data_IF_666686755194
#
_entry.id   IF_666686755194
#
_cell.length_a   1.000
_cell.length_b   1.000
_cell.length_c   1.000
_cell.angle_alpha   90.00
_cell.angle_beta   90.00
_cell.angle_gamma   90.00
#
_symmetry.space_group_name_H-M   'P 1'
#
loop_
_entity.id
_entity.type
_entity.pdbx_description
1 polymer ?
#
# COMPACT_ATOMS: atom_id res chain seq x y z
N UNK A 1 21.59 17.26 55.12
CA UNK A 1 20.69 16.92 56.59
C UNK A 1 19.42 16.14 56.40
N UNK A 2 18.65 15.07 57.16
CA UNK A 2 18.20 14.02 56.90
C UNK A 2 17.89 13.14 55.53
N UNK A 3 17.55 11.74 55.86
CA UNK A 3 17.40 10.73 56.63
C UNK A 3 17.16 9.53 56.23
N UNK A 4 17.65 8.62 56.55
CA UNK A 4 17.13 7.06 55.97
C UNK A 4 16.58 6.63 56.13
N UNK A 5 15.51 6.01 55.65
CA UNK A 5 14.53 4.96 55.63
C UNK A 5 14.91 3.36 55.32
N UNK A 6 15.25 2.61 55.04
CA UNK A 6 15.38 0.80 54.62
C UNK A 6 13.37 0.58 55.10
N UNK A 7 13.51 -0.76 54.13
CA UNK A 7 12.82 -2.03 54.21
C UNK A 7 11.58 -2.07 53.25
N UNK A 8 11.22 -2.86 52.91
CA UNK A 8 11.15 -4.57 53.45
C UNK A 8 11.24 -5.46 51.85
N UNK A 9 11.69 -6.23 52.52
CA UNK A 9 11.92 -8.24 52.11
C UNK A 9 11.08 -8.77 52.06
N UNK A 10 10.32 -8.79 50.49
CA UNK A 10 9.26 -9.72 50.94
C UNK A 10 9.63 -11.37 49.62
N UNK A 11 9.77 -12.01 50.59
CA UNK A 11 9.99 -13.65 49.82
C UNK A 11 8.59 -14.16 50.21
N UNK A 12 8.00 -14.53 48.23
CA UNK A 12 7.21 -15.47 48.47
C UNK A 12 7.86 -16.71 47.47
N UNK A 13 7.78 -17.91 48.09
CA UNK A 13 7.72 -19.26 48.11
C UNK A 13 7.77 -19.58 46.82
N UNK A 14 8.45 -20.60 46.40
CA UNK A 14 8.44 -21.60 45.51
C UNK A 14 7.63 -22.59 46.12
N UNK A 15 6.48 -22.50 44.69
CA UNK A 15 5.65 -23.87 44.80
C UNK A 15 5.29 -24.41 42.89
N UNK A 16 5.85 -25.16 42.51
CA UNK A 16 5.70 -26.45 41.31
C UNK A 16 5.56 -27.50 42.36
N UNK A 17 4.71 -28.32 41.89
CA UNK A 17 3.97 -28.72 40.19
C UNK A 17 3.00 -29.61 40.38
N UNK A 18 2.47 -30.18 39.04
CA UNK A 18 1.47 -30.51 38.81
C UNK A 18 0.46 -29.94 38.24
N UNK A 19 0.09 -30.26 36.61
CA UNK A 19 0.15 -31.11 35.58
C UNK A 19 -1.48 -31.35 35.25
N UNK A 20 -1.93 -30.48 34.49
CA UNK A 20 -3.16 -30.79 33.47
C UNK A 20 -2.83 -30.33 32.52
N UNK A 21 -2.32 -31.08 31.31
CA UNK A 21 -2.58 -31.02 29.95
C UNK A 21 -3.74 -30.84 29.31
N UNK A 22 -4.31 -29.45 29.67
CA UNK A 22 -4.98 -28.86 28.66
C UNK A 22 -4.23 -29.05 27.35
N UNK A 23 -5.11 -29.54 25.99
CA UNK A 23 -4.80 -30.01 24.47
C UNK A 23 -5.19 -28.70 24.07
N UNK A 24 -4.76 -27.10 24.60
CA UNK A 24 -6.13 -26.02 23.75
C UNK A 24 -5.33 -26.83 22.13
N UNK A 25 -6.57 -27.37 21.36
CA UNK A 25 -6.69 -27.37 20.66
C UNK A 25 -6.39 -26.00 19.43
N UNK A 26 -5.37 -25.85 18.93
CA UNK A 26 -5.42 -24.70 18.21
C UNK A 26 -5.47 -24.93 17.23
N UNK A 27 -7.19 -24.48 16.80
CA UNK A 27 -7.48 -23.98 16.35
C UNK A 27 -6.50 -22.74 15.07
N UNK A 28 -5.90 -23.45 14.42
CA UNK A 28 -5.25 -22.49 13.31
C UNK A 28 -6.49 -21.68 12.64
N UNK A 29 -7.01 -20.86 13.14
CA UNK A 29 -7.57 -20.15 12.79
C UNK A 29 -6.97 -19.58 11.25
N UNK A 30 -7.38 -19.73 10.09
CA UNK A 30 -6.84 -19.48 9.15
C UNK A 30 -7.24 -18.09 8.69
N UNK A 31 -6.75 -17.03 9.07
CA UNK A 31 -6.81 -15.71 8.58
C UNK A 31 -6.42 -16.14 7.06
N UNK A 32 -7.37 -16.54 6.27
CA UNK A 32 -7.60 -16.32 5.19
C UNK A 32 -7.98 -14.85 4.56
N UNK A 33 -6.90 -13.66 4.78
CA UNK A 33 -7.28 -12.47 4.06
C UNK A 33 -7.13 -12.78 2.95
N UNK A 34 -8.49 -12.96 2.51
CA UNK A 34 -9.00 -13.15 1.22
C UNK A 34 -9.42 -11.87 0.69
N UNK A 35 -8.60 -10.99 0.74
CA UNK A 35 -8.81 -9.65 0.13
C UNK A 35 -7.81 -9.09 -0.31
N UNK A 36 -6.49 -9.87 -0.87
CA UNK A 36 -6.10 -9.24 -1.77
C UNK A 36 -6.49 -9.35 -3.13
N UNK A 37 -7.53 -8.56 -3.54
CA UNK A 37 -7.54 -8.32 -4.71
C UNK A 37 -5.97 -8.48 -5.38
N UNK A 38 -5.74 -9.53 -6.63
CA UNK A 38 -4.91 -9.26 -7.10
C UNK A 38 -4.37 -8.29 -7.76
N UNK A 39 -3.33 -7.71 -8.65
CA UNK A 39 -3.54 -6.72 -8.83
C UNK A 39 -3.91 -6.73 -10.37
N UNK A 40 -4.72 -5.68 -10.70
CA UNK A 40 -5.80 -5.61 -11.57
C UNK A 40 -4.60 -5.21 -12.61
N UNK A 41 -4.56 -6.59 -14.16
CA UNK A 41 -3.89 -5.95 -15.55
C UNK A 41 -4.87 -5.71 -16.20
N UNK A 42 -4.36 -5.20 -17.08
CA UNK A 42 -5.24 -4.77 -18.56
C UNK A 42 -4.83 -5.61 -19.54
N UNK A 43 -5.91 -6.13 -20.64
CA UNK A 43 -5.06 -6.79 -21.66
C UNK A 43 -4.52 -6.17 -22.69
N UNK A 44 -4.67 -4.43 -22.68
CA UNK A 44 -4.14 -3.65 -23.79
C UNK A 44 -2.47 -3.18 -22.71
N UNK A 45 -1.39 -2.71 -23.38
CA UNK A 45 -0.21 -3.09 -22.86
C UNK A 45 0.14 -2.03 -22.57
N UNK A 46 -0.97 -0.64 -23.35
CA UNK A 46 -0.41 0.80 -22.76
C UNK A 46 -1.58 0.83 -21.32
N UNK A 47 -2.06 -0.12 -21.08
CA UNK A 47 -2.61 0.66 -19.91
C UNK A 47 -2.27 -0.14 -18.36
N UNK A 48 -1.94 0.70 -17.57
CA UNK A 48 -1.79 -0.06 -16.26
C UNK A 48 -2.77 0.56 -14.98
N UNK A 49 -2.74 -0.32 -13.75
CA UNK A 49 -3.53 0.36 -12.96
C UNK A 49 -2.53 0.49 -11.43
N UNK A 50 -3.06 1.28 -10.53
CA UNK A 50 -2.56 1.69 -9.41
C UNK A 50 -3.42 1.08 -8.45
N UNK A 51 -3.60 1.01 -7.45
CA UNK A 51 -4.00 0.83 -6.31
C UNK A 51 -3.80 1.87 -5.60
N UNK A 52 -4.29 2.33 -4.66
CA UNK A 52 -3.78 3.40 -3.88
C UNK A 52 -4.88 3.45 -2.23
N UNK A 53 -3.83 3.22 -1.85
CA UNK A 53 -4.02 3.83 -0.59
C UNK A 53 -3.46 4.47 -0.17
N UNK A 54 -4.19 4.94 1.19
CA UNK A 54 -3.47 6.46 2.05
C UNK A 54 -2.03 6.98 1.53
N UNK A 55 -1.30 6.06 1.90
CA UNK A 55 0.51 6.59 1.56
C UNK A 55 0.61 5.93 0.79
N UNK A 56 0.31 5.10 0.32
CA UNK A 56 1.06 3.65 -0.83
C UNK A 56 0.48 3.62 -2.17
N UNK A 57 0.93 3.47 -3.22
CA UNK A 57 0.36 2.85 -4.67
C UNK A 57 0.70 1.66 -4.39
N UNK A 58 -0.13 0.54 -5.53
CA UNK A 58 0.73 -0.74 -6.00
C UNK A 58 -0.14 -1.07 -6.70
N UNK A 59 0.67 -1.59 -8.11
CA UNK A 59 0.06 -2.23 -9.21
C UNK A 59 1.00 -3.02 -9.89
N UNK A 60 0.63 -2.98 -11.67
CA UNK A 60 1.80 -3.83 -12.09
C UNK A 60 1.35 -2.94 -13.24
N UNK A 61 3.00 -3.38 -14.57
CA UNK A 61 2.49 -2.74 -15.92
C UNK A 61 3.33 -3.47 -16.39
N UNK A 62 3.10 -3.10 -17.53
CA UNK A 62 3.88 -4.31 -18.72
C UNK A 62 5.09 -3.40 -19.23
N UNK A 63 6.61 -3.92 -18.86
CA UNK A 63 7.74 -3.32 -19.59
C UNK A 63 8.19 -2.96 -20.78
N UNK A 64 7.09 -3.74 -21.87
CA UNK A 64 7.28 -3.13 -23.18
C UNK A 64 6.54 -2.33 -23.35
N UNK A 65 5.77 -1.47 -22.79
CA UNK A 65 5.02 -0.38 -23.00
C UNK A 65 5.56 0.77 -22.39
N UNK A 66 6.07 0.62 -20.60
CA UNK A 66 6.51 1.14 -19.86
C UNK A 66 8.25 1.34 -19.41
N UNK A 67 8.64 2.28 -19.12
CA UNK A 67 10.01 2.27 -18.37
C UNK A 67 9.95 2.90 -17.07
N UNK A 68 10.43 2.29 -16.41
CA UNK A 68 10.29 2.55 -14.61
C UNK A 68 9.59 4.11 -14.41
N UNK A 69 11.06 4.56 -14.97
CA UNK A 69 11.13 6.54 -14.81
C UNK A 69 10.19 7.25 -15.31
N UNK A 70 8.93 6.64 -16.47
CA UNK A 70 7.77 6.72 -16.76
C UNK A 70 6.56 7.18 -16.21
N UNK A 71 6.68 5.46 -15.37
CA UNK A 71 5.84 4.76 -14.29
C UNK A 71 5.72 5.52 -13.02
N UNK A 72 7.33 6.08 -12.54
CA UNK A 72 6.85 6.41 -11.07
C UNK A 72 6.69 8.35 -11.35
N UNK A 73 6.99 8.86 -12.34
CA UNK A 73 6.43 10.06 -12.94
C UNK A 73 4.87 10.53 -13.13
N UNK A 74 4.04 9.36 -13.61
CA UNK A 74 3.03 9.18 -13.42
C UNK A 74 2.53 8.91 -11.98
N UNK A 75 3.07 7.59 -11.47
CA UNK A 75 2.27 8.00 -10.20
C UNK A 75 2.83 9.54 -9.10
N UNK A 76 3.53 10.13 -9.53
CA UNK A 76 4.11 10.90 -8.46
C UNK A 76 2.83 12.38 -8.73
N UNK A 77 2.24 12.40 -9.94
CA UNK A 77 0.99 13.13 -10.34
C UNK A 77 -0.71 12.90 -9.30
N UNK A 78 -0.40 11.73 -8.62
CA UNK A 78 -1.45 11.20 -7.85
C UNK A 78 -0.97 11.42 -6.21
N UNK A 79 0.28 11.54 -5.85
CA UNK A 79 0.88 12.13 -4.75
C UNK A 79 0.40 13.27 -4.49
N UNK A 80 -0.08 13.89 -3.23
CA UNK A 80 -0.37 15.35 -2.58
C UNK A 80 0.68 15.80 -2.96
N UNK A 81 1.81 15.90 -2.62
CA UNK A 81 3.01 16.59 -2.84
C UNK A 81 3.62 16.60 -4.22
N UNK A 82 3.37 15.85 -5.00
CA UNK A 82 3.80 15.36 -6.15
C UNK A 82 5.19 14.08 -6.56
N UNK A 83 5.46 13.53 -4.84
CA UNK A 83 6.80 13.28 -4.26
C UNK A 83 6.14 11.80 -4.52
N UNK A 84 7.28 10.79 -4.66
CA UNK A 84 7.04 9.70 -4.27
C UNK A 84 8.62 9.64 -3.18
N UNK A 85 8.23 9.00 -1.82
CA UNK A 85 9.57 8.95 -1.62
C UNK A 85 10.50 7.34 -1.38
N UNK A 86 9.64 6.42 -2.06
CA UNK A 86 9.84 5.34 -2.06
C UNK A 86 9.44 4.38 -2.82
N UNK A 87 10.10 4.23 -3.88
CA UNK A 87 9.60 3.65 -5.37
C UNK A 87 10.82 1.94 -5.51
N UNK A 88 9.65 0.72 -5.32
CA UNK A 88 10.22 -0.48 -5.58
C UNK A 88 9.56 -1.11 -6.89
N UNK A 89 10.24 -1.96 -7.23
CA UNK A 89 10.27 -2.90 -8.42
C UNK A 89 10.77 -4.33 -8.32
N UNK A 90 9.38 -5.05 -8.47
CA UNK A 90 10.10 -6.69 -8.38
C UNK A 90 9.49 -7.17 -9.86
N UNK A 91 10.26 -8.55 -10.54
CA UNK A 91 9.29 -9.47 -11.40
C UNK A 91 7.92 -9.55 -11.44
N UNK A 92 7.34 -9.92 -12.17
CA UNK A 92 6.36 -10.40 -11.54
C UNK A 92 5.66 -11.63 -12.77
N UNK A 93 6.08 -12.31 -13.39
CA UNK A 93 5.76 -13.49 -14.55
C UNK A 93 6.96 -11.90 -15.76
N UNK A 94 5.80 -11.83 -16.82
CA UNK A 94 6.45 -10.79 -17.76
C UNK A 94 5.72 -9.19 -17.68
N UNK A 95 4.71 -9.29 -16.49
CA UNK A 95 5.04 -7.46 -16.02
C UNK A 95 5.95 -7.53 -15.17
N UNK A 96 5.86 -6.39 -14.70
CA UNK A 96 6.81 -5.43 -13.54
C UNK A 96 5.87 -5.08 -12.40
N UNK A 97 5.60 -5.99 -11.18
CA UNK A 97 5.29 -5.04 -10.00
C UNK A 97 5.60 -3.91 -9.46
N UNK A 98 5.10 -2.85 -8.71
CA UNK A 98 5.63 -1.88 -8.24
C UNK A 98 5.00 -1.39 -7.25
N UNK A 99 5.55 -0.98 -5.63
CA UNK A 99 5.22 -0.15 -4.87
C UNK A 99 5.85 0.93 -4.72
N UNK A 100 4.77 2.07 -4.47
CA UNK A 100 5.21 3.29 -4.30
C UNK A 100 4.71 3.90 -2.78
N UNK A 101 5.50 5.04 -2.20
CA UNK A 101 5.31 5.63 -0.67
C UNK A 101 5.19 7.06 -1.51
N UNK A 102 4.11 8.00 -0.78
CA UNK A 102 3.80 9.16 -1.29
C UNK A 102 4.31 9.98 -0.20
N UNK A 103 4.65 10.77 -0.03
CA UNK A 103 5.16 12.02 0.95
C UNK A 103 3.91 12.53 1.30
N UNK A 104 3.68 12.97 2.26
CA UNK A 104 2.10 13.27 2.63
C UNK A 104 0.91 12.53 2.17
N UNK A 105 0.73 11.39 2.14
CA UNK A 105 0.00 10.33 1.41
C UNK A 105 -0.59 11.17 -0.33
N UNK A 106 -1.57 10.12 -0.27
CA UNK A 106 -2.15 10.48 -2.16
C UNK A 106 -3.51 11.26 -1.90
N UNK A 107 -4.20 12.10 -3.36
CA UNK A 107 -4.55 13.11 -3.28
C UNK A 107 -6.16 12.16 -3.17
N UNK A 108 -6.23 11.04 -3.59
CA UNK A 108 -7.19 10.41 -3.29
C UNK A 108 -7.40 9.16 -2.57
N UNK A 109 -7.91 9.27 -1.49
CA UNK A 109 -7.98 8.36 0.12
C UNK A 109 -7.57 7.20 -0.24
N UNK A 110 -8.35 6.70 -1.59
CA UNK A 110 -8.63 5.32 -1.70
C UNK A 110 -8.90 5.16 -2.80
N UNK A 111 -8.72 3.69 -3.86
CA UNK A 111 -9.37 3.33 -5.16
C UNK A 111 -8.46 2.93 -6.47
N UNK A 112 -8.78 2.25 -7.32
CA UNK A 112 -7.92 2.25 -8.54
C UNK A 112 -7.81 3.72 -9.62
N UNK A 113 -6.53 3.94 -9.81
CA UNK A 113 -6.55 4.73 -11.58
C UNK A 113 -5.95 3.91 -11.94
N UNK A 114 -6.30 4.64 -13.06
CA UNK A 114 -5.70 4.08 -14.18
C UNK A 114 -4.91 4.96 -15.28
N UNK A 115 -3.84 4.27 -16.01
CA UNK A 115 -3.32 4.97 -16.44
C UNK A 115 -2.66 4.64 -18.08
N UNK A 116 -2.93 5.81 -19.04
CA UNK A 116 -3.12 4.95 -20.30
C UNK A 116 -1.83 5.90 -21.08
N UNK A 117 -1.32 5.04 -21.62
CA UNK A 117 0.07 5.51 -22.52
C UNK A 117 -0.61 6.30 -23.97
N UNK A 118 -0.54 7.36 -24.50
CA UNK A 118 -0.74 7.97 -25.75
C UNK A 118 0.54 8.97 -26.76
N UNK A 119 1.35 7.78 -27.08
CA UNK A 119 2.77 8.21 -27.70
C UNK A 119 3.51 9.19 -26.60
N UNK A 120 3.67 10.37 -26.60
CA UNK A 120 4.57 10.54 -25.42
C UNK A 120 3.84 11.54 -24.46
N UNK A 121 2.39 10.85 -24.02
CA UNK A 121 1.62 11.41 -23.12
C UNK A 121 1.04 10.35 -22.40
N UNK A 122 1.37 10.35 -20.92
CA UNK A 122 0.25 9.49 -20.04
C UNK A 122 -0.74 9.99 -19.93
N UNK A 123 -2.53 9.72 -20.03
CA UNK A 123 -3.49 10.31 -19.70
C UNK A 123 -3.51 9.43 -18.09
N UNK A 124 -4.25 9.56 -17.42
CA UNK A 124 -4.60 9.67 -15.73
C UNK A 124 -6.27 10.01 -15.40
N UNK A 125 -6.59 8.69 -15.12
CA UNK A 125 -7.97 8.81 -15.04
C UNK A 125 -7.89 8.18 -13.40
N UNK A 126 -8.80 8.74 -12.61
CA UNK A 126 -9.52 8.45 -11.23
C UNK A 126 -10.68 8.29 -11.12
N UNK A 127 -11.06 7.50 -11.21
CA UNK A 127 -12.79 6.64 -11.06
C UNK A 127 -13.37 7.07 -10.13
N UNK A 128 -14.49 7.37 -9.67
CA UNK A 128 -14.95 7.81 -8.46
C UNK A 128 -14.29 8.62 -7.41
N UNK A 129 -13.77 10.10 -7.64
CA UNK A 129 -12.98 10.47 -7.12
C UNK A 129 -14.35 11.30 -6.08
N UNK A 130 -14.13 10.87 -4.70
CA UNK A 130 -15.02 11.51 -3.92
C UNK A 130 -13.78 12.48 -3.48
N UNK A 131 -13.92 13.18 -3.91
CA UNK A 131 -13.22 15.13 -3.41
C UNK A 131 -13.46 14.58 -2.08
N UNK A 132 -12.96 15.66 -1.22
CA UNK A 132 -13.39 16.04 0.43
C UNK A 132 -14.61 16.91 -0.21
N UNK A 133 -15.05 17.65 -1.52
CA UNK A 133 -15.95 17.93 -1.83
C UNK A 133 -16.92 17.08 -2.98
N UNK A 134 -18.06 16.80 -2.37
CA UNK A 134 -19.32 16.11 -2.53
C UNK A 134 -19.69 15.71 -4.20
N UNK A 135 -18.75 16.03 -5.17
CA UNK A 135 -19.56 15.81 -6.79
C UNK A 135 -19.25 15.11 -7.50
N UNK A 136 -18.99 13.66 -7.06
CA UNK A 136 -18.70 12.43 -7.50
C UNK A 136 -18.40 12.87 -8.98
N UNK A 137 -17.61 13.03 -9.86
CA UNK A 137 -17.05 13.10 -10.59
C UNK A 137 -15.43 12.59 -11.00
N UNK A 138 -15.57 11.86 -12.10
CA UNK A 138 -14.23 11.48 -12.30
C UNK A 138 -13.13 12.16 -12.84
N UNK A 139 -12.37 12.36 -12.57
CA UNK A 139 -11.16 13.45 -12.58
C UNK A 139 -10.21 12.64 -13.87
N UNK A 140 -10.42 13.17 -15.02
CA UNK A 140 -8.96 12.68 -16.11
C UNK A 140 -7.91 14.32 -16.61
N UNK A 141 -6.51 13.79 -16.44
CA UNK A 141 -5.37 14.96 -16.83
C UNK A 141 -4.67 13.74 -17.43
N UNK A 142 -3.67 14.85 -18.15
CA UNK A 142 -2.77 14.15 -18.80
C UNK A 142 -1.42 15.05 -18.82
N UNK A 143 -0.30 14.22 -18.63
CA UNK A 143 1.31 14.55 -18.41
C UNK A 143 2.00 14.04 -19.67
N UNK A 144 2.69 14.72 -20.05
CA UNK A 144 4.19 14.37 -20.85
C UNK A 144 5.10 13.58 -20.40
N UNK A 145 5.21 12.17 -20.41
CA UNK A 145 6.37 11.50 -20.81
C UNK A 145 7.82 12.12 -20.95
#
# INVERSE_FOLDING_TARGET
>A
MFSIARNTTGRHRFTAPLGVLIAAGFALGACSLDTARGPMTSADPTVFYAELAQENLTGVYNPLAYRSEDVQKGLAQVCGNRRITEYRERPAGEMVAFFGHCWGGTDVLMGTVSFRRMGNRLRIRVPGYIDRDRRNESRAWSIRL
#
